data_IF_507375118165
#
_entry.id   IF_507375118165
#
_cell.length_a   1.000
_cell.length_b   1.000
_cell.length_c   1.000
_cell.angle_alpha   90.00
_cell.angle_beta   90.00
_cell.angle_gamma   90.00
#
_symmetry.space_group_name_H-M   'P 1'
#
loop_
_entity.id
_entity.type
_entity.pdbx_description
1 polymer ?
#
# COMPACT_ATOMS: atom_id res chain seq x y z
N UNK A 1 -9.78 -4.91 28.06
CA UNK A 1 -8.50 -5.47 27.69
C UNK A 1 -7.80 -6.25 28.68
N UNK A 2 -7.40 -7.45 28.91
CA UNK A 2 -6.67 -8.09 29.94
C UNK A 2 -5.54 -8.16 30.18
N UNK A 3 -4.80 -7.98 30.87
CA UNK A 3 -3.12 -8.49 31.48
C UNK A 3 -2.60 -9.60 32.25
N UNK A 4 -2.08 -10.32 31.75
CA UNK A 4 -0.91 -11.33 33.02
C UNK A 4 -0.66 -10.58 33.78
N UNK A 5 -0.79 -10.66 35.40
CA UNK A 5 0.25 -10.38 36.15
C UNK A 5 0.58 -11.48 37.19
N UNK A 6 1.48 -12.32 37.40
CA UNK A 6 1.59 -13.20 38.32
C UNK A 6 1.16 -13.87 37.76
N UNK A 7 0.98 -14.94 36.84
CA UNK A 7 -0.07 -15.48 36.41
C UNK A 7 -1.46 -15.75 36.13
N UNK A 8 -2.29 -14.47 36.84
CA UNK A 8 -3.35 -14.28 36.92
C UNK A 8 -4.00 -13.45 35.75
N UNK A 9 -5.19 -13.40 35.02
CA UNK A 9 -5.34 -12.52 34.25
C UNK A 9 -6.91 -11.83 34.77
N UNK A 10 -6.22 -10.07 35.05
CA UNK A 10 -6.66 -9.03 35.10
C UNK A 10 -7.01 -8.00 34.18
N UNK A 11 -8.12 -7.43 34.22
CA UNK A 11 -8.64 -6.41 33.75
C UNK A 11 -8.03 -4.67 33.62
N UNK A 12 -7.46 -4.44 32.28
CA UNK A 12 -6.28 -3.33 32.38
C UNK A 12 -6.99 -2.27 32.84
N UNK A 13 -6.59 -1.28 33.23
CA UNK A 13 -7.16 0.22 34.03
C UNK A 13 -7.27 0.89 33.01
N UNK A 14 -8.35 1.96 32.91
CA UNK A 14 -8.40 2.93 31.62
C UNK A 14 -7.67 3.68 31.24
N UNK A 15 -6.48 4.00 32.59
CA UNK A 15 -4.98 4.50 31.89
C UNK A 15 -4.07 3.90 31.06
N UNK A 16 -3.94 2.64 31.29
CA UNK A 16 -3.86 1.31 30.61
C UNK A 16 -3.75 0.90 28.87
N UNK A 17 -5.36 1.29 29.46
CA UNK A 17 -6.24 1.26 28.30
C UNK A 17 -5.74 2.49 27.52
N UNK A 18 -5.93 3.52 27.57
CA UNK A 18 -5.12 4.82 26.87
C UNK A 18 -4.15 5.27 26.15
N UNK A 19 -3.49 4.48 27.27
CA UNK A 19 -1.84 4.24 26.67
C UNK A 19 -1.61 3.87 25.37
N UNK A 20 -2.72 2.35 26.03
CA UNK A 20 -1.79 1.24 24.46
C UNK A 20 -2.83 2.05 23.23
N UNK A 21 -3.70 2.60 23.71
CA UNK A 21 -4.51 3.16 22.53
C UNK A 21 -3.58 4.05 21.55
N UNK A 22 -2.97 5.20 22.84
CA UNK A 22 -2.45 6.16 21.95
C UNK A 22 -1.06 5.74 21.17
N UNK A 23 -0.48 4.57 22.15
CA UNK A 23 0.74 3.68 21.17
C UNK A 23 0.64 3.09 19.74
N UNK A 24 -0.98 2.94 19.22
CA UNK A 24 -1.27 2.67 17.94
C UNK A 24 -1.07 3.29 16.68
N UNK A 25 -0.89 2.93 15.84
CA UNK A 25 -0.88 3.56 14.84
C UNK A 25 -1.66 4.62 14.62
N UNK A 26 -2.13 5.66 14.25
CA UNK A 26 -3.31 6.67 13.85
C UNK A 26 -3.85 5.86 12.65
N UNK A 27 -5.10 6.42 12.41
CA UNK A 27 -6.00 5.74 10.82
C UNK A 27 -4.94 6.61 9.80
N UNK A 28 -4.58 7.40 10.27
CA UNK A 28 -4.02 8.58 8.82
C UNK A 28 -2.28 7.77 8.98
N UNK A 29 -1.84 7.22 9.54
CA UNK A 29 -0.25 6.23 9.27
C UNK A 29 -1.16 5.04 9.02
N UNK A 30 -1.94 4.29 9.28
CA UNK A 30 -2.14 3.55 8.62
C UNK A 30 -2.59 3.37 7.07
N UNK A 31 -3.44 4.19 6.55
CA UNK A 31 -3.91 4.88 5.23
C UNK A 31 -2.37 5.02 4.43
N UNK A 32 -1.58 6.32 5.20
CA UNK A 32 -0.11 6.41 4.35
C UNK A 32 0.62 5.01 4.13
N UNK A 33 0.78 3.94 5.28
CA UNK A 33 1.47 2.65 4.72
C UNK A 33 0.66 2.13 3.76
N UNK A 34 -0.49 1.98 3.62
CA UNK A 34 -1.10 0.89 2.37
C UNK A 34 -1.12 2.37 1.03
N UNK A 35 -1.13 3.41 0.85
CA UNK A 35 -0.61 3.42 -0.41
C UNK A 35 0.85 3.89 -0.22
N UNK A 36 1.75 3.22 0.50
CA UNK A 36 3.01 3.29 0.55
C UNK A 36 3.14 1.81 -0.29
N UNK A 37 2.89 0.94 0.21
CA UNK A 37 2.53 -0.23 -0.12
C UNK A 37 2.40 -0.43 -2.23
N UNK A 38 1.17 0.29 -2.26
CA UNK A 38 0.76 0.73 -3.38
C UNK A 38 1.75 1.35 -4.59
N UNK A 39 2.56 2.10 -3.91
CA UNK A 39 3.22 2.91 -4.60
C UNK A 39 4.63 2.20 -5.15
N UNK A 40 5.11 1.11 -4.18
CA UNK A 40 5.84 -0.15 -4.05
C UNK A 40 5.34 -0.85 -5.19
N UNK A 41 4.25 -1.38 -5.38
CA UNK A 41 3.96 -1.92 -6.53
C UNK A 41 4.01 -1.75 -7.59
N UNK A 42 2.86 -0.29 -7.50
CA UNK A 42 3.60 -0.18 -9.20
C UNK A 42 4.46 0.66 -9.89
N UNK A 43 5.68 0.77 -8.83
CA UNK A 43 6.78 0.72 -9.43
C UNK A 43 8.13 -0.42 -9.44
N UNK A 44 7.34 -1.48 -9.03
CA UNK A 44 7.91 -2.65 -9.85
C UNK A 44 7.42 -3.16 -11.00
N UNK A 45 6.10 -3.07 -11.31
CA UNK A 45 5.35 -3.50 -12.63
C UNK A 45 5.87 -2.28 -13.85
N UNK A 46 6.20 -1.11 -13.25
CA UNK A 46 7.14 -0.49 -13.66
C UNK A 46 8.63 -0.74 -14.45
N UNK A 47 9.02 -1.44 -13.71
CA UNK A 47 10.55 -1.47 -13.51
C UNK A 47 10.09 -3.05 -14.55
N UNK A 48 9.66 -4.01 -14.17
CA UNK A 48 9.19 -4.95 -15.07
C UNK A 48 8.95 -4.65 -16.64
N UNK A 49 8.59 -3.36 -16.69
CA UNK A 49 8.17 -3.34 -18.05
C UNK A 49 9.55 -2.38 -18.81
N UNK A 50 10.58 -1.66 -18.17
CA UNK A 50 11.20 -0.44 -18.51
C UNK A 50 12.09 -0.92 -19.64
N UNK A 51 12.88 -2.14 -20.04
CA UNK A 51 13.25 -2.62 -20.96
C UNK A 51 12.65 -2.94 -22.18
N UNK A 52 11.47 -2.28 -22.07
CA UNK A 52 10.99 -2.34 -23.48
C UNK A 52 10.62 -0.97 -24.37
N UNK A 53 10.86 0.31 -23.23
CA UNK A 53 11.13 1.45 -23.24
C UNK A 53 12.06 2.44 -23.51
N UNK A 54 13.69 1.23 -24.05
CA UNK A 54 14.89 1.63 -24.66
C UNK A 54 14.41 2.11 -26.01
N UNK A 55 15.85 2.83 -25.68
CA UNK A 55 16.21 3.66 -27.57
C UNK A 55 16.19 3.13 -28.61
N UNK A 56 16.89 1.81 -28.37
CA UNK A 56 16.53 0.84 -29.78
C UNK A 56 14.45 0.44 -29.81
N UNK A 57 13.68 0.76 -29.44
CA UNK A 57 12.48 -0.26 -29.50
C UNK A 57 11.59 1.22 -29.06
N UNK A 58 10.58 0.99 -30.37
CA UNK A 58 9.31 1.47 -30.70
C UNK A 58 8.38 1.06 -29.80
N UNK A 59 8.32 1.81 -28.66
CA UNK A 59 7.29 1.32 -27.49
C UNK A 59 5.71 1.29 -27.93
N UNK A 60 5.29 0.04 -28.40
CA UNK A 60 3.97 0.12 -28.83
C UNK A 60 2.42 1.08 -27.98
N UNK A 61 1.31 1.53 -28.40
CA UNK A 61 0.89 2.75 -27.60
C UNK A 61 -0.16 1.86 -26.68
N UNK A 62 -0.16 0.09 -26.52
CA UNK A 62 -0.75 -0.73 -25.53
C UNK A 62 0.48 -0.55 -24.26
N UNK A 63 1.55 -0.15 -24.77
CA UNK A 63 2.40 -0.44 -23.56
C UNK A 63 2.76 1.38 -22.99
N UNK A 64 2.50 1.89 -23.84
CA UNK A 64 2.10 3.50 -23.24
C UNK A 64 1.21 3.51 -21.84
N UNK A 65 0.01 3.17 -22.94
CA UNK A 65 -1.20 3.22 -21.67
C UNK A 65 -1.16 2.51 -20.64
N UNK A 66 -0.58 1.41 -20.74
CA UNK A 66 -0.33 0.85 -19.63
C UNK A 66 0.46 1.36 -18.86
N UNK A 67 1.28 1.57 -19.25
CA UNK A 67 2.49 2.20 -18.02
C UNK A 67 1.81 3.47 -17.56
N UNK A 68 1.41 4.34 -18.61
CA UNK A 68 0.47 5.26 -17.67
C UNK A 68 -0.51 5.22 -16.87
N UNK A 69 -1.36 4.43 -17.12
CA UNK A 69 -2.02 3.72 -16.39
C UNK A 69 -1.48 3.08 -14.88
N UNK A 70 -0.74 2.51 -14.96
CA UNK A 70 0.17 1.98 -13.82
C UNK A 70 0.64 3.30 -12.74
N UNK A 71 1.07 4.42 -13.71
CA UNK A 71 1.20 5.90 -13.02
C UNK A 71 0.22 6.74 -12.49
N UNK A 72 -0.75 6.37 -12.81
CA UNK A 72 -2.31 6.96 -12.84
C UNK A 72 -2.78 6.24 -10.64
N UNK A 73 -2.67 4.92 -10.72
CA UNK A 73 -2.79 4.21 -9.95
C UNK A 73 -3.14 5.08 -8.54
N UNK A 74 -1.99 5.28 -7.59
CA UNK A 74 -2.37 6.47 -6.71
C UNK A 74 -3.27 7.39 -6.75
N UNK A 75 -4.02 7.64 -8.18
CA UNK A 75 -5.31 8.89 -7.89
C UNK A 75 -6.41 8.25 -7.75
N UNK A 76 -6.50 6.49 -7.32
CA UNK A 76 -8.05 6.28 -6.55
C UNK A 76 -8.10 6.53 -5.67
N UNK A 77 -9.38 5.91 -5.15
CA UNK A 77 -9.93 6.86 -3.60
C UNK A 77 -9.84 5.91 -2.37
N UNK A 78 -9.59 4.68 -2.71
CA UNK A 78 -10.07 3.57 -1.84
C UNK A 78 -8.33 2.43 -2.40
N UNK A 79 -7.61 2.64 -0.96
CA UNK A 79 -6.03 1.77 -1.22
C UNK A 79 -6.47 0.30 -0.94
N UNK A 80 -7.87 -0.13 -0.30
CA UNK A 80 -7.95 -1.68 0.18
C UNK A 80 -8.61 -2.25 -1.45
N UNK A 81 -9.52 -1.20 -2.21
CA UNK A 81 -9.81 -1.84 -3.38
C UNK A 81 -8.96 -1.32 -4.90
N UNK A 82 -7.93 -2.01 -4.71
CA UNK A 82 -7.15 -1.20 -6.17
C UNK A 82 -7.15 -1.58 -7.15
N UNK A 83 -7.82 -1.13 -8.48
CA UNK A 83 -7.81 -1.84 -9.72
C UNK A 83 -6.76 -1.63 -10.45
N UNK A 84 -5.81 -2.62 -10.90
CA UNK A 84 -4.44 -2.50 -11.42
C UNK A 84 -4.87 -2.85 -12.70
N UNK A 85 -4.05 -2.30 -14.02
CA UNK A 85 -4.33 -2.38 -15.47
C UNK A 85 -3.67 -3.79 -15.67
N UNK A 86 -4.38 -4.82 -16.92
CA UNK A 86 -3.70 -5.52 -17.31
C UNK A 86 -2.79 -5.27 -18.21
N UNK A 87 -1.87 -6.33 -18.36
CA UNK A 87 -0.60 -6.15 -18.92
C UNK A 87 -0.92 -6.53 -20.67
N UNK A 88 -0.05 -5.80 -21.49
CA UNK A 88 -0.56 -6.01 -22.84
C UNK A 88 0.38 -7.30 -23.00
N UNK A 89 -0.25 -8.46 -24.69
CA UNK A 89 0.06 -9.10 -24.86
C UNK A 89 1.61 -8.66 -26.00
#
# INVERSE_FOLDING_TARGET
MNKMVNGVVIAMTDAEIAEFNASKPTDAEILARKWQSIRAQRDGKLFETDWRAGSDLTLSDAWKTYRQALRDVPTQSDPDNITWPTEPS
#
